data_IF_670793766536
#
_entry.id   IF_670793766536
#
_cell.length_a   1.000
_cell.length_b   1.000
_cell.length_c   1.000
_cell.angle_alpha   90.00
_cell.angle_beta   90.00
_cell.angle_gamma   90.00
#
_symmetry.space_group_name_H-M   'P 1'
#
loop_
_entity.id
_entity.type
_entity.pdbx_description
1 polymer ?
#
# COMPACT_ATOMS: atom_id res chain seq x y z
N UNK A 1 -12.11 18.82 -5.18
CA UNK A 1 -11.75 18.06 -4.42
C UNK A 1 -12.24 16.68 -5.41
N UNK A 2 -11.11 16.31 -6.18
CA UNK A 2 -11.59 15.08 -7.32
C UNK A 2 -10.43 13.96 -7.15
N UNK A 3 -11.18 12.83 -6.06
CA UNK A 3 -10.03 11.85 -5.96
C UNK A 3 -10.76 10.68 -6.93
N UNK A 4 -10.88 10.86 -7.94
CA UNK A 4 -11.19 9.77 -8.94
C UNK A 4 -10.30 9.82 -10.19
N UNK A 5 -10.09 8.42 -10.83
CA UNK A 5 -10.09 7.99 -12.17
C UNK A 5 -8.44 8.22 -12.48
N UNK A 6 -7.84 6.82 -12.27
CA UNK A 6 -6.83 6.64 -12.74
C UNK A 6 -5.73 5.48 -12.25
N UNK A 7 -6.97 4.42 -11.16
CA UNK A 7 -6.44 3.18 -10.98
C UNK A 7 -6.51 2.16 -11.70
N UNK A 8 -5.78 2.37 -12.97
CA UNK A 8 -5.87 1.04 -13.27
C UNK A 8 -5.68 -0.22 -12.52
N UNK A 9 -6.44 -1.19 -12.64
CA UNK A 9 -6.55 -2.68 -11.79
C UNK A 9 -5.32 -2.47 -10.71
N UNK A 10 -6.23 -2.31 -9.66
CA UNK A 10 -5.41 -2.38 -7.93
C UNK A 10 -6.87 -2.85 -7.31
N UNK A 11 -7.54 -3.86 -7.44
CA UNK A 11 -8.05 -4.12 -6.72
C UNK A 11 -7.83 -4.15 -5.03
N UNK A 12 -6.26 -4.67 -5.07
CA UNK A 12 -5.59 -5.45 -3.45
C UNK A 12 -5.14 -3.77 -3.16
N UNK A 13 -4.90 -2.54 -3.78
CA UNK A 13 -4.93 -1.38 -3.17
C UNK A 13 -5.72 -0.39 -2.49
N UNK A 14 -6.75 -0.87 -3.33
CA UNK A 14 -8.25 -0.25 -3.33
C UNK A 14 -8.62 -1.16 -1.91
N UNK A 15 -8.79 -2.25 -1.64
CA UNK A 15 -8.65 -2.95 -0.34
C UNK A 15 -8.16 -2.71 0.66
N UNK A 16 -6.46 -2.22 0.61
CA UNK A 16 -5.45 -2.29 1.41
C UNK A 16 -5.96 -0.65 1.88
N UNK A 17 -6.32 0.39 1.11
CA UNK A 17 -6.53 1.43 1.42
C UNK A 17 -7.56 1.43 2.52
N UNK A 18 -8.69 1.08 2.18
CA UNK A 18 -10.15 0.91 3.12
C UNK A 18 -9.81 -0.13 4.40
N UNK A 19 -8.79 -0.60 4.46
CA UNK A 19 -8.47 -1.47 6.06
C UNK A 19 -9.11 -2.77 5.71
N UNK A 20 -9.98 -3.46 4.54
CA UNK A 20 -10.65 -4.22 4.38
C UNK A 20 -9.69 -5.63 4.50
N UNK A 21 -9.29 -6.00 5.69
CA UNK A 21 -8.65 -7.25 5.96
C UNK A 21 -8.92 -8.32 5.24
N UNK A 22 -10.57 -8.85 5.33
CA UNK A 22 -10.69 -9.94 4.84
C UNK A 22 -10.44 -9.80 3.07
N UNK A 23 -11.25 -8.96 2.71
CA UNK A 23 -10.87 -8.65 1.24
C UNK A 23 -9.66 -8.82 0.87
N UNK A 24 -8.38 -8.03 1.55
CA UNK A 24 -7.22 -8.34 1.31
C UNK A 24 -7.12 -9.79 1.16
N UNK A 25 -7.42 -10.54 2.28
CA UNK A 25 -6.83 -11.77 2.41
C UNK A 25 -7.12 -12.94 1.02
N UNK A 26 -8.40 -12.31 0.88
CA UNK A 26 -9.39 -13.21 -0.39
C UNK A 26 -8.24 -12.77 -1.77
N UNK A 27 -8.58 -11.88 -1.95
CA UNK A 27 -7.61 -10.87 -3.06
C UNK A 27 -5.77 -11.77 -3.43
N UNK A 28 -5.43 -11.83 -1.84
CA UNK A 28 -3.86 -12.55 -2.19
C UNK A 28 -4.45 -14.15 -2.37
N UNK A 29 -5.04 -15.06 -1.88
CA UNK A 29 -5.30 -16.05 -1.64
C UNK A 29 -6.01 -16.23 -3.68
N UNK A 30 -6.23 -15.64 -4.09
CA UNK A 30 -7.30 -15.57 -5.26
C UNK A 30 -5.54 -15.16 -6.38
N UNK A 31 -4.50 -14.79 -5.93
CA UNK A 31 -3.24 -14.89 -6.85
C UNK A 31 -2.99 -13.22 -7.12
N UNK A 32 -4.23 -12.27 -6.39
CA UNK A 32 -3.67 -10.85 -6.55
C UNK A 32 -2.29 -10.59 -6.42
N UNK A 33 -1.59 -9.65 -7.52
CA UNK A 33 0.06 -9.20 -7.40
C UNK A 33 0.12 -8.34 -5.90
N UNK A 34 0.77 -9.04 -4.78
CA UNK A 34 0.76 -8.25 -3.61
C UNK A 34 1.81 -6.57 -3.76
N UNK A 35 2.68 -6.88 -4.35
CA UNK A 35 3.76 -5.57 -5.28
C UNK A 35 3.08 -4.86 -6.42
N UNK A 36 1.82 -4.99 -6.78
CA UNK A 36 1.07 -4.54 -8.18
C UNK A 36 1.37 -2.93 -7.75
N UNK A 37 2.17 -2.10 -8.60
CA UNK A 37 2.01 -0.41 -8.58
C UNK A 37 0.81 -0.06 -9.34
N UNK A 38 0.87 1.25 -8.97
CA UNK A 38 -0.41 1.62 -10.02
C UNK A 38 0.37 3.08 -10.58
N UNK A 39 -0.11 3.73 -11.03
CA UNK A 39 0.68 4.83 -11.84
C UNK A 39 1.53 6.15 -11.40
N UNK A 40 1.18 5.77 -9.58
CA UNK A 40 1.86 6.81 -8.96
C UNK A 40 3.26 5.69 -8.44
N UNK A 41 3.82 4.79 -8.97
CA UNK A 41 4.50 3.79 -8.22
C UNK A 41 4.01 3.26 -6.85
N UNK A 42 2.66 3.52 -6.41
CA UNK A 42 2.35 3.01 -5.35
C UNK A 42 1.70 1.85 -5.09
N UNK A 43 2.74 0.80 -3.79
CA UNK A 43 1.66 -0.65 -3.44
C UNK A 43 0.54 -0.19 -2.93
N UNK A 44 0.09 -1.71 -2.55
CA UNK A 44 -0.99 -1.91 -1.62
C UNK A 44 -0.45 -1.95 0.01
N UNK A 45 0.68 -1.93 0.36
CA UNK A 45 1.21 -1.53 1.54
C UNK A 45 1.74 -0.10 1.59
N UNK A 46 1.87 0.58 0.48
CA UNK A 46 1.74 1.89 0.46
C UNK A 46 0.78 2.84 1.40
N UNK A 47 -0.60 2.19 0.70
CA UNK A 47 -1.87 2.86 0.95
C UNK A 47 -2.33 2.27 2.59
N UNK A 48 -2.04 1.11 3.03
CA UNK A 48 -2.43 0.22 4.16
C UNK A 48 -1.83 1.22 5.09
N UNK A 49 -0.55 1.28 4.91
CA UNK A 49 0.47 2.39 5.79
C UNK A 49 0.38 3.50 6.35
N UNK A 50 -0.67 4.33 4.77
CA UNK A 50 -0.58 5.42 5.13
C UNK A 50 -1.69 5.87 5.83
N UNK A 51 -2.65 4.77 5.96
CA UNK A 51 -3.96 5.22 6.68
C UNK A 51 -3.80 4.28 7.82
N UNK A 52 -2.97 4.13 8.46
CA UNK A 52 -2.50 3.11 9.37
C UNK A 52 -3.00 1.90 9.58
N UNK A 53 -3.18 1.00 8.61
CA UNK A 53 -4.12 -0.24 8.67
C UNK A 53 -3.26 -1.22 9.31
N UNK A 54 -2.87 -1.44 10.27
CA UNK A 54 -1.89 -2.02 11.03
C UNK A 54 -1.56 -3.52 10.74
N UNK A 55 -3.31 -4.08 10.21
CA UNK A 55 -3.42 -5.64 10.17
C UNK A 55 -3.08 -5.67 8.63
N UNK A 56 -3.78 -5.05 7.89
CA UNK A 56 -3.35 -4.93 6.55
C UNK A 56 -1.93 -5.06 6.21
N UNK A 57 -0.99 -4.26 6.33
CA UNK A 57 -0.02 -3.95 6.33
C UNK A 57 1.04 -5.17 6.56
N UNK A 58 0.38 -6.11 8.27
CA UNK A 58 1.21 -7.51 8.44
C UNK A 58 0.69 -8.39 7.47
N UNK A 59 -0.49 -8.09 7.21
CA UNK A 59 -0.99 -9.41 6.27
C UNK A 59 -0.32 -9.18 4.98
N UNK A 60 -0.08 -8.36 4.16
CA UNK A 60 0.75 -7.90 2.82
C UNK A 60 2.19 -8.85 3.08
N UNK A 61 3.26 -7.77 4.39
CA UNK A 61 4.03 -8.69 4.41
C UNK A 61 4.54 -9.82 4.48
N UNK A 62 3.65 -10.07 5.14
CA UNK A 62 3.30 -12.20 5.42
C UNK A 62 2.81 -12.59 4.15
N UNK A 63 2.58 -11.62 3.28
CA UNK A 63 2.64 -12.84 1.82
C UNK A 63 3.41 -11.82 0.47
N UNK A 64 4.60 -11.38 1.03
CA UNK A 64 5.86 -10.90 0.33
C UNK A 64 5.73 -9.74 0.00
N UNK A 65 5.09 -8.96 0.60
CA UNK A 65 4.68 -7.47 0.22
C UNK A 65 6.45 -7.01 0.42
N UNK A 66 6.88 -6.39 -0.60
CA UNK A 66 8.29 -5.72 -0.43
C UNK A 66 7.85 -3.99 -0.43
N UNK A 67 8.58 -3.61 0.80
CA UNK A 67 8.58 -2.51 2.00
C UNK A 67 9.61 -1.06 1.18
N UNK A 68 10.54 -1.74 0.22
CA UNK A 68 11.53 -1.50 -0.12
C UNK A 68 11.02 -0.37 -1.72
N UNK A 69 9.99 -0.74 -1.70
CA UNK A 69 8.80 -0.02 -3.19
C UNK A 69 8.83 1.50 -3.13
N UNK A 70 9.58 2.08 -3.26
CA UNK A 70 9.20 3.37 -3.15
C UNK A 70 8.03 3.89 -3.93
N UNK A 71 7.17 5.29 -4.32
CA UNK A 71 6.07 5.65 -4.70
C UNK A 71 7.14 6.23 -5.96
N UNK A 72 6.99 7.12 -7.15
CA UNK A 72 7.05 7.99 -8.29
C UNK A 72 7.84 9.27 -7.85
N UNK A 73 7.38 9.71 -5.92
CA UNK A 73 8.46 10.52 -5.64
C UNK A 73 9.30 10.30 -4.28
N UNK A 74 10.04 9.13 -4.14
CA UNK A 74 10.73 8.84 -3.79
C UNK A 74 10.21 7.91 -1.80
N UNK A 75 8.97 8.02 -1.90
CA UNK A 75 8.36 8.02 -1.01
C UNK A 75 8.19 6.32 -0.28
N UNK A 76 8.32 5.99 0.73
CA UNK A 76 8.74 4.84 1.09
C UNK A 76 6.85 4.04 1.29
N UNK A 77 6.91 2.92 1.34
CA UNK A 77 5.12 2.58 2.01
C UNK A 77 5.50 2.68 3.22
N UNK A 78 6.52 2.21 4.45
CA UNK A 78 6.57 2.38 5.59
C UNK A 78 6.29 3.70 5.96
N UNK A 79 5.86 4.21 5.77
CA UNK A 79 5.40 6.02 6.72
C UNK A 79 5.58 5.26 8.39
N UNK A 80 6.65 4.62 9.19
CA UNK A 80 7.30 4.80 9.87
C UNK A 80 7.34 6.40 10.13
N UNK A 81 7.17 7.25 10.79
CA UNK A 81 8.11 8.82 10.98
C UNK A 81 8.95 8.82 11.76
N UNK A 82 10.08 7.87 10.52
CA UNK A 82 11.41 8.00 11.05
C UNK A 82 11.87 8.99 11.25
N UNK A 83 11.75 10.43 11.60
CA UNK A 83 12.20 11.54 11.99
C UNK A 83 12.05 12.79 11.14
N UNK A 84 10.50 13.51 10.99
CA UNK A 84 10.70 14.79 11.07
C UNK A 84 11.57 15.77 11.55
N UNK A 85 12.81 15.28 12.29
CA UNK A 85 13.50 15.58 13.28
C UNK A 85 15.07 15.93 12.48
N UNK A 86 15.29 15.96 11.21
CA UNK A 86 16.58 16.48 10.95
C UNK A 86 16.29 16.96 9.51
N UNK A 87 16.22 18.35 9.80
CA UNK A 87 17.32 19.62 8.94
C UNK A 87 17.25 19.37 7.46
N UNK A 88 16.33 20.75 6.71
CA UNK A 88 16.72 21.87 6.50
C UNK A 88 15.38 23.10 6.81
#
# INVERSE_FOLDING_TARGET
>A
VSLSHQSGDVPLGVAAHNGHTETVQRLLEAGANVNQQNKNGQTPVYFASWKGHTAVVKLLIENGADISICDEDGASPLYVPVKMDTLM
#
